data_IF_618840676711
#
_entry.id   IF_618840676711
#
_cell.length_a   1.000
_cell.length_b   1.000
_cell.length_c   1.000
_cell.angle_alpha   90.00
_cell.angle_beta   90.00
_cell.angle_gamma   90.00
#
_symmetry.space_group_name_H-M   'P 1'
#
loop_
_entity.id
_entity.type
_entity.pdbx_description
1 polymer ?
#
# COMPACT_ATOMS: atom_id res chain seq x y z
N UNK A 1 18.22 35.65 -72.98
CA UNK A 1 17.84 36.89 -73.76
C UNK A 1 18.50 38.25 -72.68
N UNK A 2 19.33 38.62 -72.49
CA UNK A 2 19.95 39.70 -72.21
C UNK A 2 20.21 39.33 -70.76
N UNK A 3 21.69 39.42 -69.95
CA UNK A 3 22.63 40.02 -70.58
C UNK A 3 23.27 41.65 -69.51
N UNK A 4 23.81 41.29 -68.00
CA UNK A 4 24.92 42.06 -67.44
C UNK A 4 23.64 43.13 -66.64
N UNK A 5 24.44 44.51 -65.57
CA UNK A 5 25.67 44.59 -65.32
C UNK A 5 25.95 44.15 -63.83
N UNK A 6 26.98 44.11 -62.76
CA UNK A 6 27.90 44.53 -63.32
C UNK A 6 29.03 45.47 -62.44
N UNK A 7 29.40 45.85 -61.56
CA UNK A 7 30.68 46.50 -61.15
C UNK A 7 30.93 46.68 -59.36
N UNK A 8 31.30 46.88 -58.63
CA UNK A 8 32.81 46.41 -58.87
C UNK A 8 34.01 46.24 -57.16
N UNK A 9 35.11 46.32 -56.76
CA UNK A 9 35.91 45.75 -56.09
C UNK A 9 35.95 46.97 -54.73
N UNK A 10 36.69 46.77 -53.79
CA UNK A 10 37.64 47.70 -53.32
C UNK A 10 38.65 46.47 -52.21
N UNK A 11 40.02 46.74 -52.36
CA UNK A 11 41.01 46.22 -51.18
C UNK A 11 40.99 47.16 -50.44
N UNK A 12 41.19 47.06 -49.03
CA UNK A 12 41.97 47.66 -47.97
C UNK A 12 42.76 46.09 -46.77
N UNK A 13 44.36 46.48 -46.76
CA UNK A 13 45.21 45.84 -46.15
C UNK A 13 45.88 47.18 -45.49
N UNK A 14 46.82 46.01 -44.51
CA UNK A 14 47.86 46.80 -43.61
C UNK A 14 46.67 47.27 -42.03
N UNK A 15 47.23 47.37 -41.00
CA UNK A 15 48.81 46.44 -40.36
C UNK A 15 48.96 45.74 -39.15
N UNK A 16 50.28 45.51 -39.22
CA UNK A 16 50.30 44.23 -37.54
C UNK A 16 50.35 45.06 -36.36
N UNK A 17 50.21 44.70 -35.42
CA UNK A 17 50.88 44.42 -34.38
C UNK A 17 50.24 43.38 -33.35
N UNK A 18 52.05 42.74 -32.43
CA UNK A 18 51.95 41.26 -32.38
C UNK A 18 52.24 41.88 -30.81
N UNK A 19 51.65 40.47 -30.10
CA UNK A 19 52.89 39.90 -29.00
C UNK A 19 52.04 38.26 -28.69
N UNK A 20 53.10 37.71 -28.34
CA UNK A 20 53.43 36.37 -28.01
C UNK A 20 54.22 36.33 -26.62
N UNK A 21 53.48 35.55 -26.02
CA UNK A 21 53.91 34.36 -25.14
C UNK A 21 53.23 33.24 -24.58
N UNK A 22 53.48 32.58 -23.46
CA UNK A 22 52.84 31.15 -23.25
C UNK A 22 52.32 31.31 -22.04
N UNK A 23 51.40 30.62 -21.39
CA UNK A 23 51.43 29.49 -20.46
C UNK A 23 50.51 28.36 -20.60
N UNK A 24 50.52 27.39 -19.49
CA UNK A 24 49.91 26.00 -19.40
C UNK A 24 48.36 26.17 -19.00
N UNK A 25 47.88 24.97 -19.68
CA UNK A 25 46.72 24.77 -19.89
C UNK A 25 47.13 23.65 -18.80
N UNK A 26 46.73 23.67 -16.77
CA UNK A 26 46.13 22.37 -16.15
C UNK A 26 44.77 22.11 -15.81
N UNK A 27 44.48 21.18 -15.17
CA UNK A 27 43.08 20.51 -15.00
C UNK A 27 42.27 21.86 -14.12
N UNK A 28 40.98 21.34 -14.70
CA UNK A 28 40.14 21.35 -13.40
C UNK A 28 38.80 20.48 -13.86
N UNK A 29 38.98 19.44 -13.25
CA UNK A 29 37.54 18.49 -13.51
C UNK A 29 36.76 18.83 -12.53
N UNK A 30 35.80 19.35 -13.35
CA UNK A 30 34.43 20.29 -12.81
C UNK A 30 33.38 18.45 -12.49
N UNK A 31 34.03 17.83 -10.94
CA UNK A 31 33.35 17.43 -10.60
C UNK A 31 31.90 17.68 -9.83
N UNK A 32 30.93 17.25 -10.63
CA UNK A 32 29.09 17.95 -10.59
C UNK A 32 29.13 16.90 -8.55
N UNK A 33 28.88 18.19 -7.43
CA UNK A 33 29.40 17.75 -6.00
C UNK A 33 27.87 17.88 -6.03
N UNK A 34 27.16 16.48 -6.73
CA UNK A 34 25.26 15.85 -6.03
C UNK A 34 25.97 16.03 -4.36
N UNK A 35 24.82 17.37 -4.11
CA UNK A 35 24.72 17.37 -3.29
C UNK A 35 23.58 16.73 -2.70
N UNK A 36 23.81 15.01 -1.97
CA UNK A 36 22.76 14.19 -1.47
C UNK A 36 22.14 14.87 -0.31
N UNK A 37 20.61 15.29 -0.78
CA UNK A 37 19.93 16.02 -0.04
C UNK A 37 20.15 15.23 1.66
N UNK A 38 20.49 15.44 2.74
CA UNK A 38 20.14 14.82 3.90
C UNK A 38 19.06 15.20 4.09
N UNK A 39 17.64 14.48 3.74
CA UNK A 39 16.63 14.38 4.13
C UNK A 39 16.67 13.61 5.41
N UNK A 40 15.90 14.32 6.83
CA UNK A 40 15.89 13.31 8.26
C UNK A 40 14.63 12.37 7.29
N UNK A 41 15.17 11.04 8.71
CA UNK A 41 14.70 9.82 8.78
C UNK A 41 14.43 9.96 9.87
N UNK A 42 13.05 9.36 10.59
CA UNK A 42 12.53 8.89 12.05
C UNK A 42 12.87 7.63 11.83
N UNK A 43 13.72 6.78 13.18
CA UNK A 43 14.12 5.68 13.32
C UNK A 43 13.08 4.98 13.50
N UNK A 44 12.31 3.71 13.56
CA UNK A 44 11.55 3.11 13.76
C UNK A 44 11.00 3.01 15.41
N UNK A 45 9.84 3.93 15.56
CA UNK A 45 9.43 3.44 17.33
C UNK A 45 8.62 2.67 17.74
N UNK A 46 9.68 1.40 18.08
CA UNK A 46 8.89 0.41 19.07
C UNK A 46 7.82 0.74 19.74
N UNK A 47 8.29 1.39 20.68
CA UNK A 47 6.89 2.56 21.46
C UNK A 47 5.68 2.61 21.05
N UNK A 48 5.26 2.35 19.52
CA UNK A 48 4.14 2.98 19.07
C UNK A 48 3.12 1.86 18.67
N UNK A 49 3.74 0.06 18.65
CA UNK A 49 3.56 -0.71 18.63
C UNK A 49 2.32 -1.26 19.63
N UNK A 50 1.74 -2.15 19.46
CA UNK A 50 0.82 -3.27 20.43
C UNK A 50 1.81 -3.67 21.41
N UNK A 51 2.21 -3.51 21.94
CA UNK A 51 3.31 -4.92 23.28
C UNK A 51 2.64 -5.95 22.76
N UNK A 52 1.42 -6.49 23.08
CA UNK A 52 0.60 -7.43 23.22
C UNK A 52 0.36 -8.47 22.08
N UNK A 53 0.17 -7.68 21.21
CA UNK A 53 0.14 -8.54 19.37
C UNK A 53 1.40 -9.22 18.85
N UNK A 54 2.48 -8.20 19.56
CA UNK A 54 3.79 -8.52 18.79
C UNK A 54 4.98 -8.92 19.55
N UNK A 55 5.51 -10.03 19.14
CA UNK A 55 7.04 -9.45 19.45
C UNK A 55 8.40 -9.34 18.88
N UNK A 56 8.89 -8.39 19.18
CA UNK A 56 9.56 -7.85 18.23
C UNK A 56 11.42 -7.98 18.91
N UNK A 57 12.05 -8.42 17.98
CA UNK A 57 13.57 -8.68 18.38
C UNK A 57 14.61 -7.81 17.27
N UNK A 58 15.77 -7.50 17.99
CA UNK A 58 16.50 -6.82 16.71
C UNK A 58 17.84 -7.89 16.61
N UNK A 59 17.83 -7.92 14.82
CA UNK A 59 18.43 -8.77 14.39
C UNK A 59 19.25 -8.25 13.24
N UNK A 60 20.39 -8.98 12.89
CA UNK A 60 20.89 -8.48 11.48
C UNK A 60 20.51 -9.18 10.22
N UNK A 61 20.04 -7.67 9.04
CA UNK A 61 19.92 -8.45 8.07
C UNK A 61 20.67 -7.37 7.01
N UNK A 62 19.99 -7.85 5.38
CA UNK A 62 20.89 -7.36 4.16
C UNK A 62 19.26 -6.07 3.45
N UNK A 63 19.99 -4.99 3.29
CA UNK A 63 18.46 -4.36 2.32
C UNK A 63 19.02 -4.79 0.88
N UNK A 64 18.03 -4.42 -0.17
CA UNK A 64 17.66 -4.52 -1.02
C UNK A 64 18.60 -3.39 -1.81
N UNK A 65 19.23 -2.73 -1.19
CA UNK A 65 20.42 -1.80 -2.01
C UNK A 65 21.83 -2.42 -1.77
N UNK A 66 21.92 -3.83 -1.15
CA UNK A 66 22.76 -4.81 -0.13
C UNK A 66 23.70 -4.29 0.88
N UNK A 67 23.29 -2.98 1.38
CA UNK A 67 23.39 -2.82 2.42
C UNK A 67 23.05 -3.43 3.90
N UNK A 68 24.26 -3.82 4.63
CA UNK A 68 23.84 -4.54 6.04
C UNK A 68 23.69 -3.63 7.21
N UNK A 69 22.56 -3.99 7.98
CA UNK A 69 22.14 -3.32 8.98
C UNK A 69 21.63 -3.90 9.84
N UNK A 70 21.00 -3.44 11.24
CA UNK A 70 20.19 -4.35 11.70
C UNK A 70 18.48 -3.64 11.98
N UNK A 71 17.76 -4.73 11.44
CA UNK A 71 16.12 -4.89 11.46
C UNK A 71 15.76 -5.11 12.78
N UNK A 72 14.34 -4.53 13.07
CA UNK A 72 13.08 -5.35 13.60
C UNK A 72 12.04 -6.57 12.95
N UNK A 73 12.54 -7.46 13.57
CA UNK A 73 11.90 -9.03 13.10
C UNK A 73 10.57 -8.91 13.96
N UNK A 74 9.39 -8.16 13.61
CA UNK A 74 8.39 -8.27 14.09
C UNK A 74 7.16 -9.71 13.60
N UNK A 75 7.53 -10.23 14.80
CA UNK A 75 6.60 -11.54 14.69
C UNK A 75 5.14 -11.05 15.45
N UNK A 76 4.20 -11.56 14.03
CA UNK A 76 2.59 -11.83 15.20
C UNK A 76 2.41 -13.06 14.81
N UNK A 77 1.00 -13.15 15.67
CA UNK A 77 -0.08 -14.19 15.68
C UNK A 77 -1.26 -13.49 14.23
N UNK A 78 -1.23 -12.38 14.06
CA UNK A 78 -2.09 -11.90 12.56
C UNK A 78 -3.75 -12.15 13.02
N UNK A 79 -3.90 -11.28 14.36
CA UNK A 79 -4.93 -11.35 15.01
C UNK A 79 -4.83 -10.06 16.07
N UNK A 80 -5.56 -9.36 15.89
CA UNK A 80 -5.63 -7.77 16.44
C UNK A 80 -6.10 -7.73 17.66
N UNK A 81 -6.17 -7.32 18.54
CA UNK A 81 -6.58 -6.49 20.06
C UNK A 81 -7.16 -5.67 20.67
N UNK A 82 -7.31 -4.63 19.45
CA UNK A 82 -7.44 -3.39 19.64
C UNK A 82 -8.92 -2.97 18.67
N UNK A 83 -9.35 -4.03 18.24
CA UNK A 83 -10.94 -3.81 17.39
C UNK A 83 -11.63 -5.65 17.38
N UNK A 84 -12.82 -5.55 17.47
CA UNK A 84 -13.03 -6.97 17.08
C UNK A 84 -13.21 -7.46 15.50
N UNK A 85 -12.90 -8.44 15.34
CA UNK A 85 -12.89 -8.59 13.23
C UNK A 85 -14.13 -9.32 13.14
N UNK A 86 -14.58 -8.81 12.15
CA UNK A 86 -16.02 -9.34 11.59
C UNK A 86 -17.01 -8.07 12.35
N UNK A 87 -18.36 -8.53 11.47
CA UNK A 87 -18.81 -9.24 10.87
C UNK A 87 -18.08 -9.29 9.18
N UNK A 88 -18.51 -10.03 9.06
CA UNK A 88 -18.62 -9.92 7.18
C UNK A 88 -19.67 -10.01 6.31
N UNK A 89 -20.39 -11.00 6.53
CA UNK A 89 -21.34 -11.39 5.63
C UNK A 89 -22.80 -11.29 6.83
N UNK A 90 -24.12 -10.45 6.15
CA UNK A 90 -25.18 -10.08 6.83
C UNK A 90 -25.64 -11.82 6.10
N UNK A 91 -26.66 -12.03 6.71
CA UNK A 91 -27.61 -13.30 7.29
C UNK A 91 -29.16 -13.00 6.68
N UNK A 92 -29.21 -12.00 6.53
CA UNK A 92 -30.87 -11.86 5.61
C UNK A 92 -30.59 -10.45 4.84
N UNK A 93 -31.57 -10.56 3.17
CA UNK A 93 -31.25 -9.43 2.93
C UNK A 93 -32.15 -7.92 3.32
N UNK A 94 -32.36 -7.97 4.74
CA UNK A 94 -33.25 -7.41 5.80
C UNK A 94 -32.49 -6.51 6.88
N UNK A 95 -31.03 -7.34 7.00
CA UNK A 95 -30.24 -6.84 7.74
C UNK A 95 -29.57 -5.24 7.48
N UNK A 96 -28.82 -4.77 8.53
CA UNK A 96 -28.81 -3.19 7.95
C UNK A 96 -27.15 -3.44 8.32
N UNK A 97 -26.24 -2.43 7.72
CA UNK A 97 -24.44 -2.44 7.92
C UNK A 97 -23.94 -3.08 8.88
N UNK A 98 -24.57 -2.84 10.49
CA UNK A 98 -24.32 -3.54 11.27
C UNK A 98 -23.71 -5.06 11.37
N UNK A 99 -24.47 -5.94 10.61
CA UNK A 99 -24.34 -7.05 10.14
C UNK A 99 -23.46 -7.60 9.16
N UNK A 100 -22.92 -6.93 8.02
CA UNK A 100 -21.87 -7.16 7.51
C UNK A 100 -20.34 -6.46 7.47
N UNK A 101 -19.79 -6.44 6.79
CA UNK A 101 -19.07 -5.30 6.48
C UNK A 101 -18.85 -4.50 5.64
N UNK A 102 -17.56 -4.05 4.93
CA UNK A 102 -17.67 -3.78 3.98
C UNK A 102 -17.52 -4.37 2.24
N UNK A 103 -17.64 -4.16 1.10
CA UNK A 103 -16.61 -4.29 -0.23
C UNK A 103 -16.22 -3.23 -1.14
N UNK A 104 -15.03 -3.29 -1.57
CA UNK A 104 -14.03 -2.31 -1.81
C UNK A 104 -14.33 -2.32 -3.96
N UNK A 105 -15.32 -1.33 -4.51
CA UNK A 105 -15.35 -1.52 -5.99
C UNK A 105 -15.26 -0.33 -6.45
N UNK A 106 -14.65 -0.10 -7.65
CA UNK A 106 -14.64 1.10 -8.37
C UNK A 106 -14.08 2.35 -7.48
N UNK A 107 -13.39 2.51 -6.40
CA UNK A 107 -12.90 3.66 -5.78
C UNK A 107 -13.52 3.94 -4.85
N UNK A 108 -14.43 3.13 -4.82
CA UNK A 108 -15.93 3.25 -3.52
C UNK A 108 -16.24 2.78 -2.68
N UNK A 109 -16.63 2.81 -1.35
CA UNK A 109 -16.74 1.57 -0.08
C UNK A 109 -17.99 1.24 0.18
N UNK A 110 -18.50 -0.13 -0.10
CA UNK A 110 -20.14 -0.04 0.63
C UNK A 110 -19.87 -1.07 1.54
N UNK A 111 -21.38 -0.52 2.34
CA UNK A 111 -21.95 -1.25 3.51
C UNK A 111 -22.05 -2.58 3.11
N UNK A 112 -22.15 -3.85 3.17
CA UNK A 112 -22.15 -5.16 2.76
C UNK A 112 -23.94 -5.70 3.33
N UNK A 113 -24.33 -4.48 3.30
CA UNK A 113 -26.13 -4.60 4.19
C UNK A 113 -26.68 -5.50 3.28
N UNK A 114 -27.89 -5.76 4.01
CA UNK A 114 -29.24 -6.61 3.51
C UNK A 114 -29.30 -5.88 1.98
N UNK A 115 -29.36 -4.80 1.53
CA UNK A 115 -30.00 -3.76 -0.09
C UNK A 115 -28.57 -4.08 -0.59
N UNK A 116 -27.59 -4.05 -0.27
CA UNK A 116 -26.20 -4.33 -1.33
C UNK A 116 -26.60 -5.38 -1.92
N UNK A 117 -26.74 -6.74 -0.97
CA UNK A 117 -26.88 -7.95 -1.74
C UNK A 117 -27.68 -8.19 -2.00
N UNK A 118 -29.04 -7.60 -2.14
CA UNK A 118 -30.35 -7.74 -2.96
C UNK A 118 -29.74 -6.54 -4.34
N UNK A 119 -28.67 -5.27 -4.44
CA UNK A 119 -28.35 -5.23 -5.43
C UNK A 119 -27.24 -5.41 -6.51
N UNK A 120 -26.64 -6.51 -5.84
CA UNK A 120 -25.53 -6.79 -6.85
C UNK A 120 -25.80 -7.35 -8.63
N UNK A 121 -26.69 -7.84 -8.47
CA UNK A 121 -27.31 -8.02 -10.01
C UNK A 121 -27.15 -6.56 -10.64
N UNK A 122 -27.53 -5.67 -9.88
CA UNK A 122 -28.02 -4.39 -10.70
C UNK A 122 -26.97 -3.43 -10.93
N UNK A 123 -25.84 -3.96 -9.79
CA UNK A 123 -24.12 -2.67 -9.61
C UNK A 123 -23.56 -3.78 -10.82
N UNK A 124 -23.53 -5.11 -11.13
CA UNK A 124 -22.22 -5.73 -11.91
C UNK A 124 -23.29 -5.71 -13.63
N UNK A 125 -24.21 -5.17 -13.44
CA UNK A 125 -25.39 -5.17 -14.36
C UNK A 125 -25.57 -7.09 -15.05
N UNK A 126 -25.50 -7.97 -14.37
CA UNK A 126 -25.61 -8.98 -14.60
C UNK A 126 -26.52 -10.32 -13.62
N UNK A 127 -27.84 -10.37 -13.77
CA UNK A 127 -28.36 -11.72 -13.57
C UNK A 127 -28.11 -12.74 -12.66
N UNK A 128 -26.94 -13.25 -13.09
CA UNK A 128 -26.36 -14.35 -12.34
C UNK A 128 -26.18 -14.04 -10.97
N UNK A 129 -26.44 -13.01 -10.47
CA UNK A 129 -26.07 -12.30 -8.48
C UNK A 129 -27.49 -12.52 -8.16
N UNK A 130 -27.21 -13.30 -7.69
CA UNK A 130 -28.75 -14.04 -6.64
C UNK A 130 -28.43 -14.59 -5.41
N UNK A 131 -27.09 -14.18 -4.52
CA UNK A 131 -26.93 -14.81 -3.27
C UNK A 131 -27.81 -14.65 -1.89
N UNK A 132 -29.01 -14.76 -2.20
CA UNK A 132 -30.25 -15.40 -1.43
C UNK A 132 -31.28 -15.96 -1.77
N UNK A 133 -31.73 -16.44 -0.59
CA UNK A 133 -32.95 -17.48 -0.93
C UNK A 133 -34.78 -17.05 -1.16
N UNK A 134 -35.56 -17.97 -1.64
CA UNK A 134 -37.18 -17.39 -1.30
C UNK A 134 -37.45 -16.48 -0.03
N UNK A 135 -36.67 -16.73 1.06
CA UNK A 135 -36.99 -16.28 2.12
C UNK A 135 -36.35 -14.99 2.69
N UNK A 136 -34.99 -14.71 1.79
CA UNK A 136 -34.70 -13.61 2.02
C UNK A 136 -32.77 -14.02 2.54
N UNK A 137 -33.12 -14.78 3.10
CA UNK A 137 -31.83 -15.86 4.23
C UNK A 137 -30.45 -15.74 2.70
N UNK A 138 -29.59 -14.89 3.36
CA UNK A 138 -28.00 -14.89 2.64
C UNK A 138 -27.06 -16.34 2.31
N UNK A 139 -26.60 -16.65 1.53
CA UNK A 139 -26.04 -18.10 1.13
C UNK A 139 -24.52 -17.62 2.03
N UNK A 140 -24.29 -17.78 3.36
CA UNK A 140 -22.77 -17.50 4.03
C UNK A 140 -22.62 -18.54 4.18
N UNK A 141 -21.63 -19.15 4.17
CA UNK A 141 -20.17 -20.01 4.36
C UNK A 141 -20.42 -20.30 5.46
N UNK A 142 -20.47 -21.57 5.89
CA UNK A 142 -20.97 -22.20 7.57
C UNK A 142 -19.89 -22.82 8.17
N UNK A 143 -18.80 -23.65 7.49
CA UNK A 143 -17.58 -24.27 8.33
C UNK A 143 -16.36 -23.93 7.63
N UNK A 144 -15.00 -23.90 8.12
CA UNK A 144 -13.77 -24.29 7.61
C UNK A 144 -13.48 -24.75 6.25
N UNK A 145 -13.72 -25.79 6.24
CA UNK A 145 -14.08 -26.14 4.72
C UNK A 145 -14.89 -25.62 3.60
N UNK A 146 -15.73 -24.74 3.60
CA UNK A 146 -16.47 -23.70 2.95
C UNK A 146 -15.63 -22.50 2.76
N UNK A 147 -15.14 -22.47 4.04
CA UNK A 147 -14.25 -21.00 3.70
C UNK A 147 -13.15 -21.62 2.85
N UNK A 148 -12.36 -22.59 2.94
CA UNK A 148 -11.48 -22.50 2.29
C UNK A 148 -11.95 -22.83 0.87
N UNK A 149 -12.80 -23.56 0.66
CA UNK A 149 -13.36 -24.07 -0.64
C UNK A 149 -13.83 -22.97 -1.67
N UNK A 150 -13.98 -22.10 -0.60
CA UNK A 150 -14.65 -20.52 -1.60
C UNK A 150 -14.17 -19.01 -1.53
N UNK A 151 -13.02 -19.26 -0.43
CA UNK A 151 -11.79 -18.53 -0.42
C UNK A 151 -10.59 -18.76 -1.28
N UNK A 152 -10.33 -19.37 -2.25
CA UNK A 152 -9.44 -19.93 -3.25
C UNK A 152 -9.48 -19.64 -4.68
N UNK A 153 -8.14 -19.77 -5.39
CA UNK A 153 -8.04 -19.13 -6.78
C UNK A 153 -9.13 -20.24 -7.47
N UNK A 154 -9.34 -21.38 -7.33
CA UNK A 154 -10.54 -21.96 -7.47
C UNK A 154 -11.41 -22.62 -7.37
N UNK A 155 -12.27 -21.59 -7.05
CA UNK A 155 -13.53 -21.89 -6.50
C UNK A 155 -14.86 -23.07 -7.20
N UNK A 156 -15.19 -23.45 -7.17
CA UNK A 156 -16.32 -24.85 -7.16
C UNK A 156 -17.41 -24.29 -7.46
N UNK A 157 -18.06 -24.38 -8.61
CA UNK A 157 -19.49 -24.18 -9.12
C UNK A 157 -20.53 -24.71 -8.01
N UNK A 158 -20.68 -25.16 -6.72
CA UNK A 158 -21.47 -25.13 -6.15
C UNK A 158 -21.36 -24.32 -4.80
N UNK A 159 -20.16 -23.35 -5.02
CA UNK A 159 -19.95 -21.85 -3.89
C UNK A 159 -20.23 -20.76 -4.84
N UNK A 160 -20.98 -20.89 -5.77
CA UNK A 160 -21.25 -19.52 -6.30
C UNK A 160 -22.23 -18.88 -5.97
N UNK A 161 -22.26 -17.64 -5.97
CA UNK A 161 -23.44 -16.73 -5.23
C UNK A 161 -23.29 -16.79 -3.51
N UNK A 162 -22.28 -17.65 -3.29
CA UNK A 162 -22.02 -17.40 -1.46
C UNK A 162 -20.96 -15.77 -1.01
N UNK A 163 -21.62 -15.54 0.22
CA UNK A 163 -20.88 -14.57 0.78
C UNK A 163 -20.17 -15.33 1.66
N UNK A 164 -18.64 -15.10 1.36
CA UNK A 164 -17.75 -16.14 1.88
C UNK A 164 -17.00 -15.39 3.56
N UNK A 165 -17.65 -15.88 4.57
CA UNK A 165 -17.27 -15.56 5.82
C UNK A 165 -15.73 -16.76 6.06
N UNK A 166 -14.94 -16.45 6.55
CA UNK A 166 -13.91 -16.55 7.53
C UNK A 166 -13.87 -16.44 8.55
N UNK A 167 -13.93 -17.57 9.60
CA UNK A 167 -14.37 -16.91 11.17
C UNK A 167 -12.66 -17.17 11.79
N UNK A 168 -12.40 -15.81 12.96
CA UNK A 168 -11.44 -16.23 13.87
C UNK A 168 -11.05 -17.41 14.24
N UNK A 169 -11.96 -18.45 14.80
CA UNK A 169 -11.76 -19.95 15.18
C UNK A 169 -10.71 -20.84 14.27
N UNK A 170 -11.20 -20.34 12.85
CA UNK A 170 -10.09 -20.85 11.81
C UNK A 170 -8.37 -20.67 12.01
N UNK A 171 -8.27 -19.33 12.54
CA UNK A 171 -6.80 -18.95 12.63
C UNK A 171 -6.16 -19.52 13.65
N UNK A 172 -6.28 -21.16 13.76
CA UNK A 172 -4.94 -22.08 15.19
C UNK A 172 -3.79 -21.88 14.45
N UNK A 173 -2.59 -21.35 15.48
CA UNK A 173 -1.35 -21.39 15.03
C UNK A 173 -0.35 -21.31 14.26
N UNK A 174 -1.45 -20.11 13.13
CA UNK A 174 -0.73 -18.75 12.44
C UNK A 174 0.02 -17.85 13.23
N UNK A 175 1.41 -17.87 12.11
CA UNK A 175 2.44 -16.51 12.84
C UNK A 175 2.60 -16.04 11.76
N UNK A 176 3.42 -15.03 11.59
CA UNK A 176 3.92 -14.00 10.55
C UNK A 176 4.99 -13.62 11.13
N UNK A 177 5.98 -13.39 10.36
CA UNK A 177 7.23 -12.62 11.12
C UNK A 177 7.61 -11.70 9.80
N UNK A 178 7.78 -10.75 9.91
CA UNK A 178 8.37 -8.98 9.23
C UNK A 178 9.41 -8.56 9.49
N UNK A 179 10.39 -8.29 8.22
CA UNK A 179 11.32 -7.26 8.88
C UNK A 179 11.67 -6.23 8.05
N UNK A 180 11.84 -4.93 8.98
CA UNK A 180 12.21 -3.67 9.01
C UNK A 180 12.86 -3.21 9.18
N UNK A 181 14.10 -2.32 8.63
CA UNK A 181 14.71 -1.56 8.59
C UNK A 181 14.82 -0.74 10.08
N UNK A 182 15.82 -0.44 11.22
CA UNK A 182 15.46 0.22 12.34
C UNK A 182 15.70 1.69 11.93
N UNK A 183 16.33 1.73 10.92
CA UNK A 183 16.71 3.35 10.28
C UNK A 183 16.34 3.10 8.74
N UNK A 184 15.46 3.48 8.46
CA UNK A 184 15.10 4.16 6.80
C UNK A 184 16.34 4.28 5.97
N UNK A 185 16.77 3.36 4.57
CA UNK A 185 17.66 3.92 4.21
C UNK A 185 17.03 4.58 2.98
N UNK A 186 16.61 5.30 2.41
CA UNK A 186 15.94 6.26 1.64
C UNK A 186 17.07 6.37 0.15
N UNK A 187 16.25 5.67 -0.99
CA UNK A 187 16.76 5.43 -2.08
C UNK A 187 16.60 6.64 -3.62
N UNK A 188 17.52 6.90 -4.25
CA UNK A 188 17.35 7.81 -5.27
C UNK A 188 16.29 7.45 -6.81
N UNK A 189 15.52 6.17 -6.37
CA UNK A 189 15.19 5.63 -7.38
C UNK A 189 14.07 4.28 -5.93
N UNK A 190 12.94 4.72 -6.82
CA UNK A 190 11.59 4.15 -5.63
C UNK A 190 11.29 2.14 -6.39
N UNK A 191 11.11 1.82 -5.70
CA UNK A 191 10.88 0.13 -5.74
C UNK A 191 9.16 0.52 -5.43
N UNK A 192 7.88 0.58 -7.05
CA UNK A 192 7.12 1.01 -7.18
C UNK A 192 6.28 -0.94 -6.84
N UNK A 193 5.42 -0.98 -6.22
CA UNK A 193 4.55 -2.34 -6.22
C UNK A 193 4.15 -2.69 -7.52
N UNK A 194 4.19 -4.22 -7.35
CA UNK A 194 3.95 -5.06 -8.16
C UNK A 194 2.17 -4.87 -8.34
N UNK A 195 1.50 -4.46 -9.07
CA UNK A 195 -0.28 -4.62 -9.32
C UNK A 195 -0.51 -5.38 -9.25
N UNK A 196 -1.25 -5.87 -7.91
CA UNK A 196 -1.82 -7.13 -7.41
C UNK A 196 -1.04 -8.90 -7.42
N UNK A 197 -1.55 -9.61 -6.90
CA UNK A 197 -0.63 -10.59 -7.03
C UNK A 197 -0.67 -11.56 -8.45
N UNK A 198 0.75 -11.71 -8.81
CA UNK A 198 1.07 -11.97 -10.08
C UNK A 198 1.27 -11.09 -10.86
N UNK A 199 1.10 -9.61 -10.58
CA UNK A 199 2.00 -8.50 -11.75
C UNK A 199 3.32 -8.73 -12.24
N UNK A 200 3.27 -8.04 -13.24
CA UNK A 200 4.95 -8.56 -14.56
C UNK A 200 6.32 -8.04 -13.34
N UNK A 201 6.81 -8.50 -12.26
CA UNK A 201 7.53 -9.01 -12.33
C UNK A 201 8.95 -8.31 -11.49
N UNK A 202 8.64 -7.58 -10.39
CA UNK A 202 9.90 -6.87 -10.04
C UNK A 202 9.80 -7.72 -8.45
N UNK A 203 11.41 -7.85 -7.60
CA UNK A 203 11.57 -7.95 -6.39
C UNK A 203 10.40 -7.39 -5.19
N UNK A 204 9.89 -6.88 -5.11
CA UNK A 204 8.93 -5.97 -4.33
C UNK A 204 8.48 -7.18 -3.55
N UNK A 205 7.89 -7.22 -1.98
CA UNK A 205 7.63 -7.45 -1.04
C UNK A 205 6.12 -7.07 -1.52
N UNK A 206 5.16 -8.67 -1.37
CA UNK A 206 3.25 -8.39 -1.46
C UNK A 206 2.77 -7.54 -0.64
N UNK A 207 3.23 -7.47 1.06
CA UNK A 207 3.45 -6.82 1.95
C UNK A 207 3.48 -5.69 1.80
N UNK A 208 3.18 -4.24 1.83
CA UNK A 208 2.80 -2.87 1.98
C UNK A 208 3.55 -2.80 3.06
N UNK A 209 3.20 -2.69 4.80
CA UNK A 209 3.71 -2.56 5.74
C UNK A 209 3.02 -2.95 6.63
N UNK A 210 3.34 -2.17 8.00
CA UNK A 210 2.80 -3.41 9.13
C UNK A 210 2.16 -2.26 10.20
N UNK A 211 0.95 -2.35 10.74
CA UNK A 211 0.07 -1.66 11.46
C UNK A 211 0.86 -1.94 13.01
N UNK A 212 0.42 -0.61 13.50
CA UNK A 212 0.75 -0.78 15.05
C UNK A 212 0.42 -1.76 16.00
N UNK A 213 -1.00 -2.03 15.59
CA UNK A 213 -1.11 -3.41 16.35
C UNK A 213 -0.67 -4.78 15.62
N UNK A 214 0.26 -4.89 14.62
CA UNK A 214 1.03 -5.96 14.35
C UNK A 214 0.14 -6.61 12.92
N UNK A 215 -0.75 -6.07 12.68
CA UNK A 215 -1.61 -6.58 11.51
C UNK A 215 -1.27 -5.92 10.17
N UNK A 216 -0.66 -6.97 8.79
CA UNK A 216 -0.34 -6.67 7.91
C UNK A 216 -0.99 -5.81 6.95
N UNK A 217 -0.99 -4.72 6.22
CA UNK A 217 -1.07 -3.73 5.08
C UNK A 217 -0.66 -4.32 4.08
N UNK A 218 -1.88 -5.45 3.21
CA UNK A 218 -1.60 -6.34 2.61
C UNK A 218 -1.46 -6.16 1.02
N UNK A 219 -1.03 -6.44 -0.01
CA UNK A 219 -1.23 -6.57 -1.05
C UNK A 219 -2.78 -6.27 -1.75
N UNK A 220 -3.23 -5.29 -2.83
CA UNK A 220 -4.93 -5.53 -3.34
C UNK A 220 -5.26 -6.88 -2.97
N UNK A 221 -6.75 -6.68 -2.55
CA UNK A 221 -7.51 -7.51 -3.20
C UNK A 221 -7.53 -7.99 -4.57
N UNK A 222 -7.73 -9.71 -4.73
CA UNK A 222 -8.07 -9.49 -6.32
C UNK A 222 -9.50 -9.69 -6.30
N UNK A 223 -10.25 -8.53 -6.36
CA UNK A 223 -11.59 -8.08 -6.23
C UNK A 223 -11.95 -8.43 -7.59
N UNK A 224 -11.36 -8.24 -8.88
CA UNK A 224 -11.45 -8.96 -10.13
C UNK A 224 -11.62 -10.79 -10.22
N UNK A 225 -10.94 -11.74 -9.94
CA UNK A 225 -10.78 -12.98 -9.46
C UNK A 225 -12.26 -13.70 -8.39
N UNK A 226 -12.30 -13.01 -7.78
CA UNK A 226 -13.98 -12.87 -6.49
C UNK A 226 -14.73 -12.90 -6.98
N UNK A 227 -14.90 -11.65 -8.13
CA UNK A 227 -16.17 -11.64 -9.02
C UNK A 227 -16.37 -12.58 -10.22
N UNK A 228 -15.16 -12.91 -10.63
CA UNK A 228 -15.25 -14.00 -11.81
C UNK A 228 -15.58 -14.87 -10.96
N UNK A 229 -15.47 -15.45 -10.26
CA UNK A 229 -16.18 -16.74 -9.22
C UNK A 229 -17.74 -16.71 -8.42
N UNK A 230 -18.15 -15.33 -9.11
CA UNK A 230 -19.81 -15.11 -8.23
C UNK A 230 -19.59 -14.97 -6.79
N UNK A 231 -18.43 -15.17 -6.46
CA UNK A 231 -18.57 -15.12 -5.02
C UNK A 231 -17.85 -13.81 -4.56
N UNK A 232 -18.46 -13.37 -3.14
CA UNK A 232 -18.05 -11.88 -2.51
C UNK A 232 -17.10 -12.21 -0.92
N UNK A 233 -16.37 -12.07 -1.11
CA UNK A 233 -15.64 -11.94 -0.31
C UNK A 233 -15.51 -10.88 0.85
N UNK A 234 -16.17 -10.12 1.73
CA UNK A 234 -16.27 -8.85 2.18
C UNK A 234 -14.51 -8.38 3.23
N UNK A 235 -14.17 -7.36 3.49
CA UNK A 235 -14.02 -6.98 4.38
C UNK A 235 -14.71 -6.57 5.87
N UNK A 236 -13.76 -6.60 7.18
CA UNK A 236 -15.00 -5.87 7.89
C UNK A 236 -14.96 -4.25 7.66
N UNK A 237 -15.60 -3.41 9.11
CA UNK A 237 -15.32 -2.45 9.02
C UNK A 237 -13.93 -1.68 9.58
N UNK A 238 -13.05 -2.70 9.70
CA UNK A 238 -11.77 -2.65 10.14
C UNK A 238 -10.75 -2.52 8.70
N UNK A 239 -11.46 -2.90 7.39
CA UNK A 239 -10.77 -2.86 6.38
C UNK A 239 -9.74 -4.38 6.18
N UNK A 240 -10.22 -5.68 7.03
CA UNK A 240 -9.60 -6.77 7.11
C UNK A 240 -10.34 -7.65 6.71
N UNK A 241 -9.81 -8.80 6.42
CA UNK A 241 -10.35 -10.65 6.69
C UNK A 241 -9.98 -11.30 6.66
N UNK A 242 -9.38 -12.71 6.74
CA UNK A 242 -9.72 -13.96 7.16
C UNK A 242 -8.98 -14.86 6.20
N UNK A 243 -7.49 -15.51 6.18
CA UNK A 243 -7.15 -15.95 5.45
C UNK A 243 -6.54 -17.44 6.16
N UNK A 244 -6.89 -18.41 6.47
CA UNK A 244 -6.56 -19.73 7.18
C UNK A 244 -4.94 -19.98 6.92
N UNK A 245 -3.71 -18.90 5.76
CA UNK A 245 -2.33 -19.33 5.78
C UNK A 245 -1.61 -18.08 6.27
N UNK A 246 -2.67 -16.62 5.71
CA UNK A 246 -2.12 -15.74 6.14
C UNK A 246 -2.66 -14.96 7.54
N UNK A 247 -3.22 -15.41 8.12
CA UNK A 247 -4.10 -14.72 9.55
C UNK A 247 -5.52 -13.61 9.06
N UNK A 248 -5.65 -13.07 9.89
CA UNK A 248 -5.93 -11.35 9.47
C UNK A 248 -5.43 -10.39 8.98
N UNK A 249 -5.74 -9.82 7.77
CA UNK A 249 -4.83 -8.53 7.27
C UNK A 249 -5.78 -7.78 6.77
N UNK A 250 -5.09 -6.80 6.57
CA UNK A 250 -5.88 -5.23 5.99
C UNK A 250 -5.53 -5.42 4.55
N UNK A 251 -6.67 -4.83 3.89
CA UNK A 251 -6.66 -4.32 2.35
C UNK A 251 -6.84 -2.84 2.52
N UNK A 252 -7.61 -2.46 3.28
CA UNK A 252 -8.05 -0.63 3.44
C UNK A 252 -7.52 -0.46 5.16
N UNK A 253 -7.68 1.05 5.17
CA UNK A 253 -7.24 1.67 6.19
C UNK A 253 -8.30 2.08 6.65
N UNK A 254 -9.26 1.86 7.38
CA UNK A 254 -10.72 2.72 8.20
C UNK A 254 -10.57 3.54 9.27
N UNK A 255 -9.68 3.65 9.86
CA UNK A 255 -9.34 4.10 11.22
C UNK A 255 -9.65 3.37 12.25
N UNK A 256 -9.89 2.11 12.43
CA UNK A 256 -9.89 1.43 13.63
C UNK A 256 -9.01 0.96 14.08
N UNK A 257 -7.62 0.76 13.53
CA UNK A 257 -6.36 0.33 13.90
C UNK A 257 -5.43 1.19 15.03
N UNK A 258 -4.72 0.90 15.84
CA UNK A 258 -4.10 1.57 16.79
C UNK A 258 -3.23 2.70 16.67
N UNK A 259 -2.93 3.88 16.27
CA UNK A 259 -2.74 4.74 16.10
C UNK A 259 -2.29 6.07 16.73
N UNK A 260 -1.09 6.83 16.78
CA UNK A 260 -0.44 7.78 17.22
C UNK A 260 -0.76 9.22 17.00
N UNK A 261 -1.35 9.77 17.20
CA UNK A 261 -2.29 11.26 17.08
C UNK A 261 -1.15 12.34 16.85
N UNK A 262 -0.52 13.22 16.02
CA UNK A 262 0.36 13.84 16.29
C UNK A 262 0.14 15.53 16.67
N UNK A 263 1.23 16.06 17.28
CA UNK A 263 1.01 17.46 18.03
C UNK A 263 1.00 18.18 17.51
N UNK A 264 1.19 18.27 16.25
CA UNK A 264 1.11 19.16 15.21
C UNK A 264 -0.08 19.49 14.40
N UNK A 265 -1.01 18.42 14.59
CA UNK A 265 -2.01 18.99 13.70
C UNK A 265 -2.35 17.73 12.48
N UNK A 266 -0.77 16.86 12.39
CA UNK A 266 -0.65 15.97 11.39
C UNK A 266 -1.91 14.64 11.34
N UNK A 267 -1.91 14.12 10.46
CA UNK A 267 -2.53 12.61 10.10
C UNK A 267 -2.03 11.64 11.42
N UNK A 268 -2.35 11.04 11.54
CA UNK A 268 -1.87 9.68 12.72
C UNK A 268 -1.36 9.13 12.33
N UNK A 269 0.45 8.59 13.09
CA UNK A 269 0.81 7.30 12.37
C UNK A 269 0.53 5.93 12.67
N UNK A 270 -0.12 5.37 11.51
CA UNK A 270 -0.97 3.77 12.30
C UNK A 270 -0.16 2.54 11.70
N UNK A 271 1.15 2.89 10.92
CA UNK A 271 2.20 1.74 11.06
C UNK A 271 3.55 2.11 10.50
N UNK A 272 4.61 1.31 9.81
CA UNK A 272 5.65 1.55 8.71
C UNK A 272 5.46 0.31 7.60
N UNK A 273 5.57 0.87 6.60
CA UNK A 273 6.42 0.46 5.58
C UNK A 273 7.57 -0.39 5.66
N UNK A 274 7.95 -1.23 5.19
CA UNK A 274 8.75 -2.42 5.06
C UNK A 274 10.11 -2.05 4.61
N UNK A 275 10.71 -0.47 4.36
CA UNK A 275 11.69 0.50 4.28
C UNK A 275 11.83 1.29 5.56
N UNK A 276 11.05 0.49 6.55
CA UNK A 276 10.68 1.06 7.92
C UNK A 276 10.46 2.74 7.63
N UNK A 277 9.68 3.57 6.92
CA UNK A 277 9.79 4.58 6.48
C UNK A 277 8.08 4.72 7.27
N UNK A 278 7.52 5.59 8.00
CA UNK A 278 6.31 5.80 8.78
C UNK A 278 5.18 6.26 7.84
N UNK A 279 3.71 5.07 7.69
CA UNK A 279 2.62 5.13 7.24
C UNK A 279 1.85 5.84 8.08
N UNK A 280 1.25 6.47 7.67
CA UNK A 280 -0.14 8.01 8.80
C UNK A 280 -1.34 7.43 7.50
N UNK A 281 -2.45 7.92 8.12
CA UNK A 281 -3.97 8.37 7.70
C UNK A 281 -3.69 9.10 6.78
N UNK A 282 -5.36 8.95 6.00
CA UNK A 282 -5.17 9.64 4.56
C UNK A 282 -5.40 11.12 5.13
N UNK A 283 -6.30 11.27 6.21
CA UNK A 283 -6.82 12.07 6.59
C UNK A 283 -6.13 12.97 7.95
N UNK A 284 -5.84 14.32 8.11
CA UNK A 284 -6.12 14.32 9.93
C UNK A 284 -7.43 14.83 10.57
N UNK A 285 -6.86 15.06 12.08
CA UNK A 285 -7.70 14.90 12.81
C UNK A 285 -9.25 16.66 12.57
N UNK A 286 -9.06 17.28 11.39
CA UNK A 286 -10.04 18.25 10.89
C UNK A 286 -10.54 17.57 9.74
N UNK A 287 -10.07 16.65 9.27
CA UNK A 287 -10.65 16.06 8.40
C UNK A 287 -9.66 16.47 6.60
N UNK A 288 -8.77 16.86 6.93
CA UNK A 288 -7.92 17.55 5.65
C UNK A 288 -7.37 16.53 5.27
N UNK A 289 -7.38 16.14 3.66
CA UNK A 289 -6.19 15.36 3.11
C UNK A 289 -4.77 16.26 2.80
N UNK A 290 -3.37 15.40 2.70
CA UNK A 290 -2.06 15.81 1.99
C UNK A 290 -2.38 16.39 0.91
N UNK A 291 -2.03 17.16 0.12
CA UNK A 291 -2.40 17.96 -1.31
C UNK A 291 -1.21 17.81 -2.13
N UNK A 292 0.24 17.05 -1.40
CA UNK A 292 1.47 17.47 -2.10
C UNK A 292 2.16 15.79 -2.12
N UNK A 293 1.43 15.15 -2.18
CA UNK A 293 1.90 13.61 -2.35
C UNK A 293 2.89 13.23 -3.55
N UNK A 294 3.33 12.59 -3.45
CA UNK A 294 4.19 12.27 -4.64
C UNK A 294 4.10 10.90 -5.39
N UNK A 295 4.24 10.08 -6.47
CA UNK A 295 3.67 8.96 -6.84
C UNK A 295 3.91 8.14 -6.02
N UNK A 296 4.38 7.62 -5.10
CA UNK A 296 4.44 6.48 -4.00
C UNK A 296 3.28 6.81 -2.92
N UNK A 297 2.52 8.10 -2.53
CA UNK A 297 1.70 8.60 -1.88
C UNK A 297 2.61 8.83 -0.77
N UNK A 298 3.72 9.51 -1.08
CA UNK A 298 4.26 10.26 0.41
C UNK A 298 5.16 11.72 -0.26
N UNK A 299 5.50 12.45 1.09
CA UNK A 299 6.30 13.52 1.00
C UNK A 299 7.09 13.65 2.02
N UNK A 300 7.58 15.17 2.40
CA UNK A 300 9.01 15.44 3.15
C UNK A 300 8.33 16.87 3.76
N UNK A 301 8.40 16.31 5.41
CA UNK A 301 8.52 17.57 6.15
C UNK A 301 9.80 17.47 7.27
N UNK A 302 10.07 18.81 7.64
CA UNK A 302 11.01 19.04 8.94
C UNK A 302 11.15 18.23 9.71
N UNK A 303 9.86 17.41 10.47
CA UNK A 303 9.84 16.87 11.63
C UNK A 303 9.95 15.26 11.50
N UNK A 304 9.38 14.67 10.71
CA UNK A 304 9.29 13.57 9.84
C UNK A 304 10.17 12.95 9.14
N UNK A 305 10.38 13.57 8.05
CA UNK A 305 11.48 13.67 7.05
C UNK A 305 10.34 12.76 5.70
N UNK A 306 10.99 12.66 4.75
CA UNK A 306 9.79 11.45 3.55
C UNK A 306 9.22 10.73 4.75
N UNK A 307 7.36 10.51 4.30
CA UNK A 307 6.48 9.47 4.77
C UNK A 307 5.53 9.60 4.08
N UNK A 308 5.00 8.21 4.54
CA UNK A 308 3.05 8.19 3.69
C UNK A 308 2.03 8.44 4.39
N UNK A 309 1.34 9.22 3.59
CA UNK A 309 -0.21 8.49 3.87
C UNK A 309 -0.85 7.61 3.13
N UNK A 310 -1.36 6.81 3.33
CA UNK A 310 -2.44 5.61 2.73
C UNK A 310 -3.75 6.15 2.12
N UNK A 311 -4.09 4.90 1.25
CA UNK A 311 -5.06 5.40 0.40
C UNK A 311 -6.34 5.55 0.78
N UNK A 312 -7.19 6.22 0.38
CA UNK A 312 -9.08 6.06 0.57
C UNK A 312 -9.25 4.52 0.03
N UNK A 313 -10.33 4.10 1.55
CA UNK A 313 -10.16 2.53 1.58
C UNK A 313 -10.49 2.02 0.06
N UNK A 314 -11.75 2.87 -0.43
CA UNK A 314 -12.43 2.02 -1.59
C UNK A 314 -11.19 1.88 -3.03
N UNK A 315 -10.07 2.27 -2.53
CA UNK A 315 -8.65 2.18 -3.49
C UNK A 315 -8.29 0.92 -3.46
N UNK A 316 -8.61 -0.09 -2.61
CA UNK A 316 -8.33 -1.43 -2.33
C UNK A 316 -6.48 -0.94 -1.72
N UNK A 317 -6.15 -0.26 -1.57
CA UNK A 317 -4.39 0.01 -1.37
C UNK A 317 -3.81 0.85 -0.02
N UNK A 318 -2.94 0.60 -0.40
CA UNK A 318 -1.96 1.58 0.79
C UNK A 318 -0.90 2.16 0.17
N UNK A 319 0.05 2.12 -0.25
CA UNK A 319 1.23 2.76 -0.90
C UNK A 319 1.56 1.97 -2.06
N UNK A 320 1.86 2.78 -2.77
CA UNK A 320 2.37 2.14 -4.31
C UNK A 320 3.40 2.32 -4.42
N UNK A 321 4.57 2.50 -3.62
CA UNK A 321 6.04 1.70 -3.71
C UNK A 321 6.84 2.13 -2.37
N UNK A 322 7.83 1.82 -2.18
CA UNK A 322 8.83 1.68 -1.24
C UNK A 322 9.91 2.65 -2.01
N UNK A 323 10.58 4.28 -0.60
CA UNK A 323 11.03 5.05 -0.97
C UNK A 323 12.48 4.64 -0.86
N UNK A 324 12.48 3.87 0.53
CA UNK A 324 13.84 3.25 0.81
C UNK A 324 13.98 2.12 0.82
N UNK A 325 15.20 1.33 1.23
CA UNK A 325 15.55 -0.14 1.32
C UNK A 325 14.82 -0.62 1.89
N UNK A 326 14.35 -2.11 1.39
CA UNK A 326 13.43 -2.60 2.28
C UNK A 326 14.56 -3.89 2.93
N UNK A 327 14.18 -4.88 3.70
CA UNK A 327 15.20 -6.22 3.95
C UNK A 327 14.66 -7.43 2.99
N UNK A 328 15.81 -8.67 2.43
CA UNK A 328 16.27 -8.97 1.60
C UNK A 328 16.71 -10.65 2.36
#
# INVERSE_FOLDING_TARGET
>A
MKIKLFRIQMLAAVLILSLTFCCTSCSSDDKSDTQASTETTQDVALSNFVTDAVTITIVPCTLSDGSSTNCYEIVTSSTPTDHQMGPWCPTSITDDASAGGIWLENGEVYDVDGAFIQNMATLYNDSNWLMYNDQGEVYVTKTEEDCLNAANPNVGEEYENFCVECLPSYITDVSQSYLIPIKPVLQNTATLFSTGPGGPGNSAPSTRGIALNGIEFSAPAPTDNILDAYTLAPFDDAGGHINAHQGYHYHAATGFSTKVNQSDGHAALIGYALDGIGIYELEDGDGNTATDLDDLRGHSDTVRGYHYHVDAAGSNNFINGLKGAYAI
#
